data_IF_976144981364
#
_entry.id   IF_976144981364
#
_cell.length_a   1.000
_cell.length_b   1.000
_cell.length_c   1.000
_cell.angle_alpha   90.00
_cell.angle_beta   90.00
_cell.angle_gamma   90.00
#
_symmetry.space_group_name_H-M   'P 1'
#
loop_
_entity.id
_entity.type
_entity.pdbx_description
1 polymer ?
#
# COMPACT_ATOMS: atom_id res chain seq x y z
N UNK A 1 -24.06 30.47 46.62
CA UNK A 1 -24.56 30.89 45.28
C UNK A 1 -25.22 29.46 44.77
N UNK A 2 -26.47 29.59 44.46
CA UNK A 2 -27.17 28.14 43.62
C UNK A 2 -26.77 28.83 42.38
N UNK A 3 -25.88 28.20 41.41
CA UNK A 3 -25.73 28.43 40.28
C UNK A 3 -26.69 28.11 39.26
N UNK A 4 -27.05 29.18 38.26
CA UNK A 4 -28.26 28.67 37.10
C UNK A 4 -27.22 28.48 35.91
N UNK A 5 -28.89 27.95 34.94
CA UNK A 5 -28.35 27.45 33.65
C UNK A 5 -27.46 28.04 33.04
N UNK A 6 -27.75 29.72 32.22
CA UNK A 6 -26.67 30.58 32.08
C UNK A 6 -25.71 30.10 33.23
N UNK A 7 -25.17 30.12 33.94
CA UNK A 7 -23.58 30.10 34.26
C UNK A 7 -22.93 28.90 34.25
N UNK A 8 -23.47 27.79 33.87
CA UNK A 8 -22.68 26.81 33.42
C UNK A 8 -22.32 26.95 31.79
N UNK A 9 -23.25 27.78 31.19
CA UNK A 9 -23.16 27.89 30.12
C UNK A 9 -21.88 29.28 30.15
N UNK A 10 -22.10 29.91 30.60
CA UNK A 10 -20.82 30.79 30.85
C UNK A 10 -19.36 29.94 31.43
N UNK A 11 -19.27 28.78 32.17
CA UNK A 11 -17.97 28.64 32.27
C UNK A 11 -18.14 27.21 31.50
N UNK A 12 -18.60 27.28 30.29
CA UNK A 12 -18.56 25.82 29.33
C UNK A 12 -18.70 24.33 29.80
N UNK A 13 -19.47 24.15 30.98
CA UNK A 13 -19.66 23.02 31.77
C UNK A 13 -20.81 22.46 31.29
N UNK A 14 -20.56 21.97 29.84
CA UNK A 14 -22.28 21.28 29.42
C UNK A 14 -22.43 20.28 29.95
N UNK A 15 -22.12 19.19 30.15
CA UNK A 15 -22.90 17.94 30.93
C UNK A 15 -23.78 18.47 32.12
N UNK A 16 -23.02 19.23 33.13
CA UNK A 16 -24.09 20.31 34.00
C UNK A 16 -25.58 21.21 33.32
N UNK A 17 -25.11 21.59 32.58
CA UNK A 17 -25.73 22.77 31.65
C UNK A 17 -27.09 21.58 31.40
N UNK A 18 -26.85 20.26 30.51
CA UNK A 18 -27.87 19.97 30.08
C UNK A 18 -28.72 19.01 31.45
N UNK A 19 -28.02 18.44 31.83
CA UNK A 19 -28.40 17.72 33.38
C UNK A 19 -29.48 18.90 33.86
N UNK A 20 -29.19 20.05 33.99
CA UNK A 20 -29.73 21.60 34.60
C UNK A 20 -30.84 21.67 33.67
N UNK A 21 -30.83 21.83 32.58
CA UNK A 21 -31.60 22.44 31.70
C UNK A 21 -32.84 21.20 31.43
N UNK A 22 -32.73 19.57 31.29
CA UNK A 22 -33.78 18.60 31.62
C UNK A 22 -33.99 18.75 33.32
N UNK A 23 -33.74 19.21 34.13
CA UNK A 23 -34.20 19.02 35.34
C UNK A 23 -35.29 20.26 36.00
N UNK A 24 -34.48 21.61 35.30
CA UNK A 24 -35.03 22.85 35.68
C UNK A 24 -35.36 23.39 34.40
N UNK A 25 -36.25 22.87 33.57
CA UNK A 25 -36.57 23.61 32.03
C UNK A 25 -36.82 24.85 32.12
N UNK A 26 -37.66 25.67 33.02
CA UNK A 26 -37.48 27.15 33.41
C UNK A 26 -36.40 27.63 33.24
N UNK A 27 -35.48 27.28 33.32
CA UNK A 27 -33.97 28.37 34.15
C UNK A 27 -33.52 28.38 32.39
N UNK A 28 -34.57 27.89 31.24
CA UNK A 28 -33.81 28.01 29.89
C UNK A 28 -33.78 29.45 29.32
N UNK A 29 -35.10 30.08 30.39
CA UNK A 29 -35.25 31.81 30.11
C UNK A 29 -35.21 32.56 30.93
N UNK A 30 -34.24 31.84 32.04
CA UNK A 30 -33.66 32.91 32.69
C UNK A 30 -32.58 33.59 32.45
N UNK A 31 -32.46 35.16 32.84
CA UNK A 31 -31.39 35.91 31.99
C UNK A 31 -30.43 36.49 33.07
N UNK A 32 -29.48 36.52 32.77
CA UNK A 32 -28.40 37.28 33.55
C UNK A 32 -28.49 38.92 33.52
N UNK A 33 -27.43 39.36 34.51
CA UNK A 33 -27.04 40.28 34.60
C UNK A 33 -26.72 41.40 33.17
N UNK A 34 -26.78 40.71 32.12
CA UNK A 34 -26.38 41.27 30.57
C UNK A 34 -28.02 41.33 30.29
N UNK A 35 -29.12 40.54 30.25
CA UNK A 35 -30.33 40.48 29.74
C UNK A 35 -29.74 38.88 28.76
N UNK A 36 -28.62 38.18 28.98
CA UNK A 36 -28.13 37.08 28.39
C UNK A 36 -28.85 35.56 29.02
N UNK A 37 -29.84 34.79 27.87
CA UNK A 37 -29.80 33.54 28.39
C UNK A 37 -29.02 32.39 28.32
N UNK A 38 -29.22 31.23 28.40
CA UNK A 38 -27.92 30.12 28.11
C UNK A 38 -27.32 30.22 26.76
N UNK A 39 -28.39 30.46 25.85
CA UNK A 39 -28.32 30.25 24.53
C UNK A 39 -27.54 31.14 23.77
N UNK A 40 -27.39 32.30 24.37
CA UNK A 40 -26.35 33.59 23.80
C UNK A 40 -24.90 33.12 23.84
N UNK A 41 -24.79 32.73 25.31
CA UNK A 41 -23.48 32.22 25.81
C UNK A 41 -23.10 30.96 24.56
N UNK A 42 -23.92 30.20 24.54
CA UNK A 42 -23.62 29.20 23.68
C UNK A 42 -23.43 29.37 22.85
N UNK A 43 -23.92 30.24 22.00
CA UNK A 43 -23.99 31.15 19.93
C UNK A 43 -23.16 31.47 20.19
N UNK A 44 -22.13 32.46 21.13
CA UNK A 44 -21.67 33.64 20.92
C UNK A 44 -20.00 32.09 20.99
N UNK A 45 -20.15 31.63 21.81
CA UNK A 45 -18.75 30.43 22.19
C UNK A 45 -18.68 29.16 21.17
N UNK A 46 -19.37 29.09 20.35
CA UNK A 46 -19.63 27.79 19.67
C UNK A 46 -19.75 26.88 20.10
N UNK A 47 -20.48 26.54 21.17
CA UNK A 47 -20.95 25.39 21.74
C UNK A 47 -21.04 23.76 20.77
N UNK A 48 -20.89 22.83 21.39
CA UNK A 48 -20.99 21.89 20.24
C UNK A 48 -22.82 21.78 19.99
N UNK A 49 -22.86 21.35 18.80
CA UNK A 49 -24.56 21.64 18.46
C UNK A 49 -24.96 20.43 18.92
N UNK A 50 -24.83 19.64 19.20
CA UNK A 50 -25.51 18.85 20.79
C UNK A 50 -26.01 19.43 21.65
N UNK A 51 -25.00 20.20 22.45
CA UNK A 51 -25.32 20.92 23.26
C UNK A 51 -26.37 22.43 23.19
N UNK A 52 -26.42 22.45 22.01
CA UNK A 52 -27.27 23.91 21.28
C UNK A 52 -28.50 22.67 21.52
N UNK A 53 -28.84 22.14 20.57
CA UNK A 53 -30.22 21.31 20.63
C UNK A 53 -30.35 20.88 21.48
N UNK A 54 -29.47 20.02 22.59
CA UNK A 54 -30.24 20.09 23.86
C UNK A 54 -30.83 21.17 24.64
N UNK A 55 -30.09 22.40 24.43
CA UNK A 55 -31.19 23.23 25.37
C UNK A 55 -32.34 23.63 24.39
N UNK A 56 -31.97 23.90 23.20
CA UNK A 56 -33.35 24.84 22.09
C UNK A 56 -34.34 23.59 22.18
N UNK A 57 -34.35 22.24 21.98
CA UNK A 57 -35.23 21.48 22.45
C UNK A 57 -36.34 21.02 23.61
N UNK A 58 -35.60 21.84 24.56
CA UNK A 58 -36.59 22.65 26.17
C UNK A 58 -37.90 23.33 25.78
N UNK A 59 -37.34 24.45 25.10
CA UNK A 59 -38.17 25.48 24.72
C UNK A 59 -37.79 26.48 23.34
N UNK A 60 -38.34 26.30 22.08
CA UNK A 60 -37.70 26.79 21.40
C UNK A 60 -37.95 28.35 21.23
N UNK A 61 -38.66 28.57 22.22
CA UNK A 61 -39.03 30.43 21.85
C UNK A 61 -38.00 31.00 22.42
N UNK A 62 -36.89 30.79 23.18
CA UNK A 62 -36.41 31.62 23.74
C UNK A 62 -34.86 31.57 22.91
N UNK A 63 -35.05 31.09 21.70
CA UNK A 63 -33.71 31.55 20.88
C UNK A 63 -34.06 33.37 20.37
N UNK A 64 -35.78 33.43 20.67
CA UNK A 64 -36.24 34.61 19.94
C UNK A 64 -35.83 36.15 21.35
N UNK A 65 -35.33 35.66 22.32
CA UNK A 65 -35.09 36.33 23.82
C UNK A 65 -34.06 37.12 23.24
N UNK A 66 -34.35 38.81 23.35
CA UNK A 66 -33.54 39.60 23.17
C UNK A 66 -32.69 39.97 25.03
N UNK A 67 -31.63 40.08 24.65
CA UNK A 67 -30.65 41.04 25.59
C UNK A 67 -31.16 41.87 26.17
N UNK A 68 -30.23 42.58 26.89
CA UNK A 68 -30.28 44.19 27.18
C UNK A 68 -30.02 45.19 26.13
N UNK A 69 -28.97 44.62 25.47
CA UNK A 69 -28.26 45.00 23.83
C UNK A 69 -29.37 45.09 22.95
N UNK A 70 -30.55 44.13 22.76
CA UNK A 70 -31.06 44.09 21.77
C UNK A 70 -31.02 43.09 20.93
N UNK A 71 -30.04 41.84 21.27
CA UNK A 71 -29.18 41.11 20.16
C UNK A 71 -29.88 39.82 20.47
N UNK A 72 -30.10 38.92 20.06
CA UNK A 72 -30.71 37.42 19.97
C UNK A 72 -29.60 36.35 19.90
N UNK A 73 -29.78 35.08 20.76
CA UNK A 73 -28.94 34.20 20.46
C UNK A 73 -28.61 34.18 19.14
N UNK A 74 -29.11 34.10 18.02
CA UNK A 74 -28.83 34.11 16.27
C UNK A 74 -27.67 35.17 15.97
N UNK A 75 -28.09 36.22 16.71
CA UNK A 75 -27.41 37.91 16.14
C UNK A 75 -25.69 37.38 17.31
N UNK A 76 -25.76 36.79 18.61
CA UNK A 76 -24.83 36.67 19.15
C UNK A 76 -23.72 35.59 18.16
N UNK A 77 -24.61 34.56 18.06
CA UNK A 77 -24.00 33.41 16.53
C UNK A 77 -23.20 34.31 15.48
N UNK A 78 -23.71 34.66 14.92
CA UNK A 78 -23.28 35.53 13.60
C UNK A 78 -22.10 36.73 14.32
N UNK A 79 -22.63 37.84 15.11
CA UNK A 79 -21.29 38.53 15.47
C UNK A 79 -20.02 37.28 15.93
N UNK A 80 -20.43 36.37 16.74
CA UNK A 80 -18.73 35.71 16.88
C UNK A 80 -18.55 34.87 16.04
N UNK A 81 -19.34 34.81 14.35
CA UNK A 81 -18.51 33.43 13.48
C UNK A 81 -18.85 31.93 14.00
N UNK A 82 -19.87 31.92 14.56
CA UNK A 82 -20.58 30.69 14.89
C UNK A 82 -20.25 29.65 13.56
N UNK A 83 -20.18 28.40 13.59
CA UNK A 83 -20.57 27.53 12.76
C UNK A 83 -22.00 27.19 12.27
N UNK A 84 -22.14 27.51 10.73
CA UNK A 84 -23.15 27.59 9.88
C UNK A 84 -24.69 26.45 10.83
N UNK A 85 -24.10 25.87 11.18
CA UNK A 85 -25.25 24.60 11.22
C UNK A 85 -25.93 25.08 12.86
N UNK A 86 -25.37 25.96 13.54
CA UNK A 86 -25.70 26.86 14.90
C UNK A 86 -26.82 27.84 14.37
N UNK A 87 -26.07 28.72 13.62
CA UNK A 87 -26.85 30.06 12.97
C UNK A 87 -28.07 29.50 12.30
N UNK A 88 -28.03 28.12 11.59
CA UNK A 88 -29.55 27.76 10.89
C UNK A 88 -30.22 26.83 11.73
N UNK A 89 -29.95 26.55 13.21
CA UNK A 89 -30.65 26.33 13.97
C UNK A 89 -31.85 27.22 14.87
N UNK A 90 -30.77 28.18 15.18
CA UNK A 90 -31.66 29.08 15.84
C UNK A 90 -32.17 30.24 15.18
N UNK A 91 -31.92 30.35 13.94
CA UNK A 91 -32.74 31.11 12.97
C UNK A 91 -34.14 30.51 12.53
N UNK A 92 -34.05 29.30 12.64
CA UNK A 92 -35.58 28.28 12.61
C UNK A 92 -36.48 29.15 13.92
N UNK A 93 -35.99 29.42 14.81
CA UNK A 93 -36.71 30.13 15.99
C UNK A 93 -37.02 31.46 15.60
N UNK A 94 -36.06 32.08 15.43
CA UNK A 94 -35.57 33.68 15.13
C UNK A 94 -37.07 34.40 14.24
N UNK A 95 -37.59 33.26 13.23
CA UNK A 95 -38.56 34.39 12.37
C UNK A 95 -39.95 34.38 12.49
N UNK A 96 -39.74 35.53 13.71
CA UNK A 96 -41.23 36.09 13.37
C UNK A 96 -41.14 37.51 13.60
N UNK A 97 -40.97 38.22 12.42
CA UNK A 97 -41.01 39.86 12.43
C UNK A 97 -39.65 40.07 11.55
N UNK A 98 -39.95 40.75 10.09
CA UNK A 98 -40.12 41.14 9.64
C UNK A 98 -40.31 41.25 7.95
N UNK A 99 -41.12 42.29 7.07
CA UNK A 99 -41.93 41.45 6.71
C UNK A 99 -41.70 40.99 5.04
N UNK A 100 -41.54 39.63 4.65
CA UNK A 100 -42.26 38.83 3.15
C UNK A 100 -43.04 39.80 2.33
N UNK A 101 -42.34 41.19 1.60
CA UNK A 101 -43.10 41.61 0.87
C UNK A 101 -42.37 41.20 -0.59
N UNK A 102 -41.55 40.18 -0.71
CA UNK A 102 -40.59 39.73 -2.10
C UNK A 102 -41.18 37.97 -1.69
N UNK A 103 -42.42 37.80 -1.93
CA UNK A 103 -42.70 36.79 -2.06
C UNK A 103 -42.66 36.53 -3.69
N UNK A 104 -42.13 36.06 -4.59
CA UNK A 104 -41.43 35.85 -6.20
C UNK A 104 -42.78 35.75 -6.22
N UNK A 105 -43.78 36.59 -7.41
CA UNK A 105 -44.87 36.61 -7.94
C UNK A 105 -44.87 34.82 -8.30
N UNK A 106 -46.16 34.64 -8.65
CA UNK A 106 -46.90 33.29 -8.95
C UNK A 106 -45.92 32.76 -10.41
N UNK A 107 -45.48 33.99 -11.19
CA UNK A 107 -44.44 33.43 -12.20
C UNK A 107 -43.36 33.37 -12.44
N UNK A 108 -42.43 33.88 -10.85
CA UNK A 108 -41.13 34.12 -10.65
C UNK A 108 -40.85 32.25 -9.92
N UNK A 109 -42.45 32.17 -9.17
CA UNK A 109 -41.92 30.81 -7.99
C UNK A 109 -41.89 29.33 -9.52
N UNK A 110 -42.83 30.07 -10.50
CA UNK A 110 -42.69 29.20 -11.82
C UNK A 110 -41.46 28.61 -12.60
N UNK A 111 -40.91 29.88 -12.57
CA UNK A 111 -39.25 30.35 -13.76
C UNK A 111 -38.36 29.88 -12.93
N UNK A 112 -38.37 29.71 -11.60
CA UNK A 112 -37.18 29.16 -10.10
C UNK A 112 -37.72 27.54 -10.51
N UNK A 113 -38.63 27.05 -10.36
CA UNK A 113 -39.19 25.84 -10.26
C UNK A 113 -38.67 24.46 -11.78
N UNK A 114 -39.10 25.61 -13.13
CA UNK A 114 -38.47 25.21 -14.03
C UNK A 114 -37.06 25.42 -14.17
N UNK A 115 -35.98 26.18 -13.52
CA UNK A 115 -34.76 25.94 -14.05
C UNK A 115 -34.11 24.91 -12.76
N UNK A 116 -34.41 24.79 -11.64
CA UNK A 116 -34.49 23.92 -10.46
C UNK A 116 -34.65 22.58 -11.39
N UNK A 117 -35.67 21.96 -12.17
CA UNK A 117 -35.52 20.90 -12.52
C UNK A 117 -34.82 20.83 -13.52
N UNK A 118 -34.67 21.81 -14.78
CA UNK A 118 -33.40 21.56 -15.16
C UNK A 118 -32.00 21.26 -15.06
N UNK A 119 -31.64 21.98 -13.45
CA UNK A 119 -30.59 21.80 -13.31
C UNK A 119 -30.42 20.55 -12.83
N UNK A 120 -31.71 19.65 -12.11
CA UNK A 120 -32.25 18.29 -11.73
C UNK A 120 -31.70 17.56 -12.80
N UNK A 121 -31.94 17.44 -13.96
CA UNK A 121 -31.82 16.59 -14.79
C UNK A 121 -30.57 16.34 -15.69
N UNK A 122 -29.77 17.43 -15.59
CA UNK A 122 -28.32 17.77 -15.99
C UNK A 122 -27.48 16.99 -15.05
N UNK A 123 -28.01 17.04 -13.57
CA UNK A 123 -26.93 16.69 -12.11
C UNK A 123 -27.34 15.01 -12.54
N UNK A 124 -28.47 14.47 -12.95
CA UNK A 124 -28.40 12.81 -13.21
C UNK A 124 -27.91 12.40 -14.26
N UNK A 125 -27.94 13.45 -15.58
CA UNK A 125 -27.68 13.19 -16.62
C UNK A 125 -25.44 12.82 -16.20
N UNK A 126 -25.05 13.70 -15.79
CA UNK A 126 -23.81 13.97 -15.13
C UNK A 126 -23.13 12.97 -14.28
N UNK A 127 -24.42 12.28 -13.27
CA UNK A 127 -24.44 11.52 -12.59
C UNK A 127 -24.07 9.91 -13.26
N UNK A 128 -24.72 9.78 -14.52
CA UNK A 128 -25.23 8.75 -14.99
C UNK A 128 -23.48 8.19 -15.91
N UNK A 129 -23.28 9.32 -16.38
CA UNK A 129 -21.48 9.90 -17.37
C UNK A 129 -20.52 9.75 -15.68
N UNK A 130 -20.54 9.67 -15.06
CA UNK A 130 -19.71 9.44 -14.00
C UNK A 130 -20.02 8.27 -13.61
N UNK A 131 -21.12 7.59 -13.29
CA UNK A 131 -20.91 6.06 -12.77
C UNK A 131 -20.26 5.16 -13.99
N UNK A 132 -20.31 6.05 -15.50
CA UNK A 132 -19.65 5.52 -16.45
C UNK A 132 -18.24 4.86 -16.55
N UNK A 133 -17.71 6.10 -16.23
CA UNK A 133 -16.52 6.17 -16.16
C UNK A 133 -15.44 5.72 -14.86
N UNK A 134 -16.71 5.61 -13.30
CA UNK A 134 -15.83 4.35 -12.88
C UNK A 134 -16.21 3.15 -12.81
N UNK A 135 -17.11 2.72 -13.75
CA UNK A 135 -17.00 0.86 -14.16
C UNK A 135 -15.93 1.20 -15.05
N UNK A 136 -15.61 2.16 -16.28
CA UNK A 136 -14.28 1.56 -16.99
C UNK A 136 -13.20 1.68 -16.03
N UNK A 137 -12.48 2.06 -15.29
CA UNK A 137 -11.69 2.73 -14.40
C UNK A 137 -11.06 1.65 -13.32
N UNK A 138 -12.33 0.77 -13.06
CA UNK A 138 -12.34 -0.71 -12.54
C UNK A 138 -12.01 -1.70 -12.98
N UNK A 139 -12.50 -1.66 -14.37
CA UNK A 139 -12.23 -2.89 -14.88
C UNK A 139 -11.02 -2.47 -15.54
N UNK A 140 -10.01 -1.77 -16.00
CA UNK A 140 -8.64 -1.20 -16.40
C UNK A 140 -7.82 -1.43 -15.04
N UNK A 141 -8.52 -1.27 -13.94
CA UNK A 141 -7.73 -1.75 -12.56
C UNK A 141 -7.83 -3.14 -12.06
N UNK A 142 -8.76 -3.70 -12.78
CA UNK A 142 -8.88 -5.35 -12.79
C UNK A 142 -7.92 -6.32 -13.60
N UNK A 143 -7.55 -5.73 -14.42
CA UNK A 143 -6.94 -5.85 -15.95
C UNK A 143 -5.11 -6.27 -15.29
N UNK A 144 -5.10 -4.70 -14.87
CA UNK A 144 -3.64 -4.21 -14.49
C UNK A 144 -3.28 -4.69 -13.35
N UNK A 145 -4.13 -5.33 -12.46
CA UNK A 145 -3.82 -6.26 -11.11
C UNK A 145 -3.99 -7.98 -11.78
N UNK A 146 -4.31 -8.61 -12.76
CA UNK A 146 -4.21 -9.71 -13.20
C UNK A 146 -3.14 -9.46 -14.20
N UNK A 147 -2.50 -8.76 -15.06
CA UNK A 147 -1.33 -8.38 -15.05
C UNK A 147 -0.13 -8.50 -14.12
N UNK A 148 -0.23 -8.07 -13.01
CA UNK A 148 0.95 -8.05 -12.09
C UNK A 148 0.80 -9.10 -11.39
N UNK A 149 -0.34 -9.58 -11.43
CA UNK A 149 -0.28 -11.27 -10.48
C UNK A 149 0.33 -12.28 -11.34
N UNK A 150 0.52 -12.34 -13.01
CA UNK A 150 0.92 -13.03 -14.01
C UNK A 150 2.14 -12.53 -13.78
N UNK A 151 2.85 -11.53 -13.69
CA UNK A 151 4.11 -10.71 -13.73
C UNK A 151 4.73 -11.62 -12.43
N UNK A 152 4.55 -11.54 -11.52
CA UNK A 152 4.72 -11.75 -9.86
C UNK A 152 5.00 -13.75 -9.97
N UNK A 153 3.91 -14.43 -10.79
CA UNK A 153 4.01 -15.66 -10.97
C UNK A 153 5.38 -16.44 -11.80
N UNK A 154 5.21 -15.45 -12.86
CA UNK A 154 6.81 -15.43 -13.45
C UNK A 154 8.12 -15.30 -12.87
N UNK A 155 8.12 -14.16 -12.29
CA UNK A 155 9.38 -13.84 -11.33
C UNK A 155 9.39 -14.96 -10.51
N UNK A 156 8.39 -15.61 -9.24
CA UNK A 156 8.72 -17.02 -8.48
C UNK A 156 9.41 -17.75 -9.35
N UNK A 157 8.49 -18.33 -10.98
CA UNK A 157 9.04 -19.64 -11.62
C UNK A 157 10.75 -19.21 -11.80
N UNK A 158 11.17 -18.38 -12.00
CA UNK A 158 12.39 -17.38 -12.39
C UNK A 158 13.82 -18.03 -11.23
N UNK A 159 12.80 -17.57 -9.46
CA UNK A 159 13.88 -17.93 -8.62
C UNK A 159 13.89 -18.68 -8.48
N UNK A 160 12.67 -19.85 -8.72
CA UNK A 160 12.84 -21.65 -8.37
C UNK A 160 14.00 -21.81 -9.27
N UNK A 161 14.18 -21.82 -10.42
CA UNK A 161 14.91 -21.92 -11.63
C UNK A 161 16.29 -21.76 -11.19
N UNK A 162 16.34 -20.52 -10.99
CA UNK A 162 17.96 -20.14 -10.49
C UNK A 162 18.25 -20.73 -9.26
N UNK A 163 17.02 -21.37 -7.87
CA UNK A 163 17.80 -21.89 -6.78
C UNK A 163 17.81 -23.84 -7.21
N UNK A 164 17.40 -24.35 -8.24
CA UNK A 164 17.85 -25.38 -9.03
C UNK A 164 19.29 -25.39 -9.89
N UNK A 165 19.53 -23.97 -10.87
CA UNK A 165 20.91 -24.22 -10.49
C UNK A 165 22.21 -24.16 -9.89
N UNK A 166 21.57 -23.39 -8.85
CA UNK A 166 22.54 -23.17 -7.85
C UNK A 166 23.08 -24.26 -7.47
N UNK A 167 21.75 -24.97 -6.78
CA UNK A 167 22.18 -26.54 -6.22
C UNK A 167 22.84 -27.20 -7.30
N UNK A 168 22.60 -27.76 -8.53
CA UNK A 168 23.34 -27.93 -9.42
C UNK A 168 24.74 -28.22 -9.46
N UNK A 169 24.96 -26.62 -9.49
CA UNK A 169 26.66 -26.05 -9.62
C UNK A 169 27.65 -26.70 -7.98
N UNK A 170 26.66 -26.44 -6.96
CA UNK A 170 27.19 -27.44 -5.99
C UNK A 170 27.17 -28.23 -5.63
N UNK A 171 26.75 -29.25 -6.33
CA UNK A 171 26.54 -30.53 -6.39
C UNK A 171 27.71 -31.12 -7.20
N UNK A 172 27.56 -30.03 -8.66
CA UNK A 172 28.96 -30.33 -9.76
C UNK A 172 30.58 -30.13 -8.72
N UNK A 173 30.28 -29.08 -7.92
CA UNK A 173 31.76 -28.54 -7.27
C UNK A 173 32.10 -29.85 -5.97
N UNK A 174 30.77 -30.24 -5.39
CA UNK A 174 31.83 -31.30 -4.79
C UNK A 174 32.31 -32.77 -5.49
N UNK A 175 31.25 -32.91 -6.51
CA UNK A 175 32.16 -33.66 -7.50
C UNK A 175 33.59 -33.87 -7.67
N UNK A 176 33.71 -32.36 -8.16
CA UNK A 176 34.70 -32.21 -8.70
C UNK A 176 36.11 -32.24 -7.59
N UNK A 177 35.95 -32.03 -6.28
CA UNK A 177 36.69 -32.00 -5.42
C UNK A 177 37.09 -33.58 -4.56
N UNK A 178 35.64 -34.25 -4.93
CA UNK A 178 35.66 -35.78 -4.45
C UNK A 178 37.02 -36.45 -5.73
N UNK A 179 37.31 -35.93 -6.83
CA UNK A 179 37.67 -36.12 -8.20
C UNK A 179 39.21 -35.84 -7.75
N UNK A 180 39.56 -34.49 -7.17
CA UNK A 180 40.68 -33.98 -7.02
C UNK A 180 40.98 -34.48 -5.73
N UNK A 181 40.49 -35.06 -4.75
CA UNK A 181 41.21 -36.12 -3.38
C UNK A 181 41.60 -37.26 -4.01
N UNK A 182 40.92 -38.00 -4.83
CA UNK A 182 41.17 -39.09 -5.49
C UNK A 182 42.63 -39.11 -6.38
N UNK A 183 42.59 -38.04 -7.15
CA UNK A 183 43.89 -37.62 -8.26
C UNK A 183 45.41 -37.67 -7.08
N UNK A 184 44.93 -36.85 -6.13
CA UNK A 184 45.75 -36.85 -4.80
C UNK A 184 46.94 -38.08 -4.45
N UNK A 185 44.92 -38.75 -3.54
CA UNK A 185 45.74 -40.50 -3.43
C UNK A 185 46.26 -41.24 -4.28
N UNK A 186 46.05 -41.34 -5.48
CA UNK A 186 46.41 -42.18 -6.29
C UNK A 186 48.17 -41.36 -6.88
N UNK A 187 48.20 -39.95 -6.59
CA UNK A 187 49.27 -39.94 -7.03
C UNK A 187 50.25 -39.90 -5.83
N UNK A 188 50.14 -40.02 -4.73
CA UNK A 188 50.66 -40.89 -3.12
C UNK A 188 50.93 -42.27 -3.10
N UNK A 189 50.14 -42.63 -3.73
CA UNK A 189 50.70 -43.75 -3.87
C UNK A 189 51.24 -44.57 -4.69
N UNK A 190 51.76 -43.98 -5.73
CA UNK A 190 52.51 -44.28 -7.11
C UNK A 190 53.57 -43.33 -6.50
N UNK A 191 54.42 -42.49 -5.54
CA UNK A 191 55.21 -41.96 -5.04
C UNK A 191 56.12 -43.30 -3.61
N UNK A 192 54.76 -43.83 -3.39
CA UNK A 192 55.44 -45.36 -2.53
C UNK A 192 56.26 -45.87 -3.07
N UNK A 193 54.80 -46.18 -4.43
CA UNK A 193 55.83 -47.53 -5.34
C UNK A 193 56.97 -46.96 -5.78
N UNK A 194 56.97 -46.18 -6.00
CA UNK A 194 58.54 -45.46 -6.80
C UNK A 194 59.76 -46.13 -5.35
N UNK A 195 59.71 -45.74 -4.10
CA UNK A 195 60.39 -45.17 -3.16
C UNK A 195 60.44 -46.83 -2.89
N UNK A 196 59.62 -47.71 -2.45
CA UNK A 196 60.05 -49.26 -2.38
C UNK A 196 60.23 -50.27 -3.14
N UNK A 197 60.55 -49.74 -4.37
CA UNK A 197 61.02 -50.30 -5.56
C UNK A 197 62.69 -51.03 -5.89
N UNK A 198 63.38 -49.78 -4.28
CA UNK A 198 64.56 -50.02 -4.01
C UNK A 198 65.10 -51.14 -3.21
N UNK A 199 64.65 -52.23 -3.82
CA UNK A 199 65.21 -53.68 -2.56
C UNK A 199 66.11 -54.44 -3.59
N UNK A 200 67.48 -54.26 -3.23
CA UNK A 200 68.29 -54.79 -4.44
C UNK A 200 68.45 -56.06 -3.59
N UNK A 201 67.97 -56.49 -4.77
CA UNK A 201 67.95 -58.38 -4.94
C UNK A 201 69.34 -58.45 -5.53
N UNK A 202 70.09 -58.91 -4.87
CA UNK A 202 71.52 -59.40 -5.38
C UNK A 202 71.43 -61.00 -5.73
N UNK A 203 70.89 -61.16 -7.02
CA UNK A 203 71.73 -62.25 -7.82
C UNK A 203 72.23 -62.03 -9.04
N UNK A 204 73.11 -61.95 -10.00
CA UNK A 204 74.08 -61.88 -10.71
C UNK A 204 73.60 -62.31 -12.26
N UNK A 205 73.66 -61.44 -13.44
CA UNK A 205 73.65 -61.86 -14.55
C UNK A 205 72.47 -61.15 -15.41
N UNK A 206 73.77 -60.27 -16.00
CA UNK A 206 73.69 -60.04 -17.74
C UNK A 206 72.46 -58.77 -17.98
N UNK A 207 73.00 -57.43 -17.93
CA UNK A 207 72.75 -56.28 -18.79
C UNK A 207 71.56 -56.77 -19.79
N UNK A 208 70.28 -56.03 -19.11
CA UNK A 208 69.44 -55.18 -20.20
C UNK A 208 67.86 -54.64 -19.32
N UNK A 209 69.24 -52.88 -18.81
CA UNK A 209 68.17 -52.76 -17.92
C UNK A 209 67.98 -50.73 -18.30
N UNK A 210 68.28 -50.93 -19.96
CA UNK A 210 67.98 -49.61 -20.39
C UNK A 210 66.85 -49.32 -21.22
N UNK A 211 66.12 -50.34 -20.97
CA UNK A 211 64.85 -50.58 -22.42
C UNK A 211 63.24 -50.24 -21.20
N UNK A 212 63.60 -50.63 -20.30
CA UNK A 212 62.04 -50.41 -19.32
C UNK A 212 61.94 -49.09 -18.78
N UNK A 213 62.89 -48.20 -18.62
CA UNK A 213 62.41 -47.55 -18.12
C UNK A 213 62.30 -46.02 -18.70
N UNK A 214 62.07 -46.44 -20.42
CA UNK A 214 61.91 -45.61 -21.68
C UNK A 214 60.84 -46.14 -22.20
N UNK A 215 60.24 -47.36 -21.95
CA UNK A 215 58.74 -47.78 -22.03
C UNK A 215 57.76 -47.64 -21.45
N UNK A 216 57.84 -47.73 -20.06
CA UNK A 216 56.92 -47.07 -18.82
C UNK A 216 56.92 -45.62 -19.04
N UNK A 217 58.00 -44.46 -19.63
CA UNK A 217 58.23 -43.56 -19.71
C UNK A 217 57.34 -42.86 -21.33
N UNK A 218 57.44 -43.68 -22.05
CA UNK A 218 56.66 -43.36 -23.29
C UNK A 218 54.87 -44.24 -22.97
N UNK A 219 54.37 -44.32 -22.19
CA UNK A 219 53.38 -45.35 -21.93
C UNK A 219 52.35 -44.30 -21.27
N UNK A 220 52.78 -43.82 -19.92
CA UNK A 220 52.73 -42.59 -19.67
C UNK A 220 52.22 -41.45 -20.14
N UNK A 221 53.03 -40.89 -21.17
CA UNK A 221 53.12 -39.91 -21.88
C UNK A 221 52.10 -39.84 -22.89
N UNK A 222 52.11 -41.01 -23.41
CA UNK A 222 50.88 -41.46 -24.52
C UNK A 222 49.37 -41.74 -23.83
N UNK A 223 49.17 -42.21 -22.32
CA UNK A 223 47.71 -42.05 -21.55
C UNK A 223 47.85 -40.54 -21.17
N UNK A 224 48.32 -40.44 -21.01
CA UNK A 224 48.61 -38.34 -20.44
C UNK A 224 47.88 -37.89 -21.96
N UNK A 225 48.69 -37.96 -22.59
CA UNK A 225 47.93 -37.28 -24.21
C UNK A 225 46.72 -37.73 -24.90
N UNK A 226 45.95 -39.08 -24.59
CA UNK A 226 45.17 -39.79 -24.99
C UNK A 226 43.62 -38.72 -24.11
N UNK A 227 44.29 -39.22 -22.24
CA UNK A 227 43.29 -37.92 -21.61
C UNK A 227 43.12 -36.97 -21.94
N UNK A 228 43.99 -35.99 -22.67
CA UNK A 228 43.84 -34.90 -23.28
C UNK A 228 43.37 -34.48 -24.28
N UNK A 229 43.36 -35.94 -24.78
CA UNK A 229 42.28 -35.71 -26.11
C UNK A 229 41.24 -35.63 -26.02
N UNK A 230 40.27 -37.08 -25.26
CA UNK A 230 39.15 -36.74 -24.65
C UNK A 230 39.00 -35.73 -23.99
N UNK A 231 39.55 -34.94 -23.01
CA UNK A 231 39.38 -33.89 -22.02
C UNK A 231 38.70 -32.67 -23.21
N UNK A 232 39.70 -32.40 -24.45
CA UNK A 232 39.33 -31.34 -25.11
C UNK A 232 38.10 -32.12 -25.82
N UNK A 233 37.99 -32.83 -26.51
CA UNK A 233 36.47 -33.26 -27.13
C UNK A 233 34.95 -33.13 -26.16
N UNK A 234 35.91 -32.99 -24.95
CA UNK A 234 34.02 -32.89 -23.99
C UNK A 234 33.87 -31.70 -23.66
N UNK A 235 35.15 -30.76 -23.24
CA UNK A 235 35.14 -29.17 -23.08
C UNK A 235 34.14 -28.45 -24.74
N UNK A 236 35.27 -28.70 -25.59
CA UNK A 236 34.16 -28.61 -27.00
C UNK A 236 32.41 -28.70 -27.17
N UNK A 237 32.84 -30.09 -26.94
CA UNK A 237 31.25 -30.48 -27.01
C UNK A 237 30.23 -29.90 -25.77
N UNK A 238 30.63 -29.22 -24.73
CA UNK A 238 30.22 -28.36 -23.23
C UNK A 238 29.86 -26.91 -24.04
N UNK A 239 31.21 -26.26 -24.58
CA UNK A 239 31.26 -25.20 -25.05
C UNK A 239 29.81 -25.12 -26.40
N UNK A 240 30.06 -25.84 -26.94
CA UNK A 240 28.78 -25.90 -28.15
C UNK A 240 27.26 -26.05 -27.77
N UNK A 241 27.13 -26.92 -26.76
CA UNK A 241 25.64 -27.07 -25.66
C UNK A 241 25.66 -25.45 -25.37
N UNK A 242 26.37 -24.94 -24.36
CA UNK A 242 26.23 -23.18 -24.05
C UNK A 242 26.05 -22.48 -24.73
N UNK A 243 26.70 -22.56 -26.27
CA UNK A 243 26.36 -21.57 -27.26
C UNK A 243 24.93 -21.89 -27.44
N UNK A 244 24.52 -22.96 -27.86
CA UNK A 244 23.53 -23.06 -28.26
C UNK A 244 22.59 -23.06 -27.88
N UNK A 245 22.36 -22.89 -26.53
CA UNK A 245 21.09 -22.86 -25.00
C UNK A 245 20.85 -21.00 -24.56
N UNK A 246 22.64 -20.65 -25.49
CA UNK A 246 22.14 -18.66 -25.26
C UNK A 246 21.48 -18.79 -26.55
N UNK A 247 21.61 -19.39 -27.48
CA UNK A 247 21.13 -19.05 -28.69
C UNK A 247 19.57 -18.70 -28.44
N UNK A 248 19.04 -20.44 -28.15
CA UNK A 248 17.74 -20.24 -27.81
C UNK A 248 17.20 -19.74 -26.90
N UNK A 249 17.64 -19.19 -26.36
CA UNK A 249 17.36 -18.33 -24.98
C UNK A 249 17.04 -16.81 -25.84
N UNK A 250 18.04 -16.19 -26.80
CA UNK A 250 18.44 -15.58 -27.22
C UNK A 250 16.28 -14.94 -28.45
N UNK A 251 16.69 -16.21 -29.02
CA UNK A 251 15.87 -16.22 -30.03
C UNK A 251 14.17 -15.88 -29.85
N UNK A 252 14.17 -17.04 -28.17
CA UNK A 252 12.67 -17.12 -27.69
C UNK A 252 12.72 -15.54 -27.05
N UNK A 253 13.60 -15.16 -26.50
CA UNK A 253 13.25 -13.52 -26.34
C UNK A 253 13.02 -12.61 -26.98
N UNK A 254 13.90 -12.38 -28.58
CA UNK A 254 13.58 -11.82 -29.45
C UNK A 254 11.82 -12.21 -29.89
N UNK A 255 11.07 -13.49 -30.27
CA UNK A 255 9.91 -13.67 -30.64
C UNK A 255 8.76 -12.98 -29.73
N UNK A 256 8.85 -13.21 -28.18
CA UNK A 256 8.44 -12.52 -26.79
C UNK A 256 8.06 -10.88 -27.33
N UNK A 257 9.23 -10.07 -27.51
CA UNK A 257 9.07 -8.97 -27.69
C UNK A 257 8.05 -8.57 -29.11
N UNK A 258 7.87 -9.33 -30.33
CA UNK A 258 7.64 -8.90 -31.34
C UNK A 258 6.10 -9.49 -31.12
N UNK A 259 5.48 -10.37 -30.46
CA UNK A 259 3.99 -10.66 -29.96
C UNK A 259 3.91 -9.56 -29.00
N UNK A 260 4.16 -8.83 -28.34
CA UNK A 260 3.90 -7.49 -27.35
C UNK A 260 3.56 -6.28 -28.01
N UNK A 261 3.92 -5.86 -29.70
CA UNK A 261 3.51 -4.90 -30.08
C UNK A 261 2.79 -5.06 -30.95
#
# INVERSE_FOLDING_TARGET
MTRTLYDFARHKEFDKLILRARTHPKEVQYKDEFGCVALHWLASWNAPLDVIEAVYEIDPNHADLKNCAGTTPCDAAVFNTASDNIIRLLQKGACKHEPLANLPSSDQTIELKQSLSSILADAEIQKEKDAKIIENLRSDLEATKQEADVFHAKAAAVKDKEVERTQKIEMLLEEKIALQEKVIRLEEEKHTISSNGGVKREFGGVENHAAEDSLSGNIAKKMKMEVMKELKVEVDKIMEKKMNDMLQSRIASLAAKNTSS
#
